data_IF_722365452444
#
_entry.id   IF_722365452444
#
_cell.length_a   1.000
_cell.length_b   1.000
_cell.length_c   1.000
_cell.angle_alpha   90.00
_cell.angle_beta   90.00
_cell.angle_gamma   90.00
#
_symmetry.space_group_name_H-M   'P 1'
#
loop_
_entity.id
_entity.type
_entity.pdbx_description
1 polymer ?
#
# COMPACT_ATOMS: atom_id res chain seq x y z
N UNK A 1 -5.49 24.21 3.05
CA UNK A 1 -6.08 22.79 2.22
C UNK A 1 -6.39 23.64 0.98
N UNK A 2 -7.17 24.43 0.33
CA UNK A 2 -7.97 25.03 -1.03
C UNK A 2 -6.94 25.83 -1.23
N UNK A 3 -6.22 26.64 -0.90
CA UNK A 3 -5.72 27.87 -1.47
C UNK A 3 -4.51 27.48 -1.44
N UNK A 4 -3.77 26.02 -0.56
CA UNK A 4 -2.11 25.46 -1.28
C UNK A 4 -2.47 24.82 -2.33
N UNK A 5 -3.52 24.11 -2.51
CA UNK A 5 -3.92 22.89 -3.73
C UNK A 5 -3.44 24.53 -5.16
N UNK A 6 -4.11 25.10 -5.06
CA UNK A 6 -4.75 26.35 -5.59
C UNK A 6 -3.28 26.58 -6.50
N UNK A 7 -2.75 27.40 -5.28
CA UNK A 7 -1.57 27.90 -5.47
C UNK A 7 -0.38 27.10 -6.20
N UNK A 8 -0.35 25.94 -5.63
CA UNK A 8 0.37 24.20 -6.46
C UNK A 8 0.14 24.29 -7.12
N UNK A 9 -1.00 24.08 -8.25
CA UNK A 9 -1.63 24.13 -9.50
C UNK A 9 -1.16 25.28 -10.65
N UNK A 10 -1.16 26.38 -9.99
CA UNK A 10 -1.22 27.52 -10.54
C UNK A 10 0.65 27.49 -10.85
N UNK A 11 1.75 26.95 -10.00
CA UNK A 11 2.66 27.13 -10.06
C UNK A 11 2.93 26.49 -11.47
N UNK A 12 2.77 25.02 -11.32
CA UNK A 12 3.04 23.62 -12.04
C UNK A 12 2.79 24.16 -13.90
N UNK A 13 1.80 24.70 -13.64
CA UNK A 13 1.14 25.08 -15.30
C UNK A 13 2.44 26.53 -15.56
N UNK A 14 2.30 27.25 -14.52
CA UNK A 14 3.61 28.24 -15.20
C UNK A 14 4.88 27.35 -15.31
N UNK A 15 5.02 26.20 -14.63
CA UNK A 15 7.08 25.60 -15.01
C UNK A 15 6.75 24.95 -16.52
N UNK A 16 5.18 24.20 -16.71
CA UNK A 16 4.23 23.91 -18.11
C UNK A 16 4.93 24.86 -19.29
N UNK A 17 3.89 25.80 -19.05
CA UNK A 17 3.87 26.56 -19.84
C UNK A 17 5.53 27.78 -20.25
N UNK A 18 6.39 27.88 -19.32
CA UNK A 18 7.53 28.40 -19.64
C UNK A 18 8.61 27.31 -20.13
N UNK A 19 8.70 26.05 -19.85
CA UNK A 19 9.13 24.80 -20.29
C UNK A 19 8.86 24.82 -21.63
N UNK A 20 7.40 24.93 -22.44
CA UNK A 20 7.04 24.47 -23.58
C UNK A 20 7.67 25.74 -24.54
N UNK A 21 7.49 26.55 -24.09
CA UNK A 21 7.84 27.89 -24.61
C UNK A 21 9.32 27.68 -25.23
N UNK A 22 10.28 27.52 -24.08
CA UNK A 22 11.79 27.27 -24.35
C UNK A 22 12.51 25.91 -25.35
N UNK A 23 11.52 24.87 -24.98
CA UNK A 23 11.28 23.55 -26.09
C UNK A 23 11.57 24.26 -27.50
N UNK A 24 10.26 24.86 -27.60
CA UNK A 24 9.90 25.08 -29.34
C UNK A 24 10.81 26.09 -30.07
N UNK A 25 11.39 27.24 -28.82
CA UNK A 25 12.72 28.07 -29.60
C UNK A 25 13.97 27.54 -29.51
N UNK A 26 14.06 26.41 -28.66
CA UNK A 26 15.50 26.04 -28.98
C UNK A 26 15.32 24.63 -29.71
N UNK A 27 14.09 23.88 -29.78
CA UNK A 27 13.43 22.89 -30.99
C UNK A 27 13.96 23.53 -32.41
N UNK A 28 13.11 24.63 -32.87
CA UNK A 28 13.57 25.30 -34.04
C UNK A 28 14.50 25.78 -34.84
N UNK A 29 15.59 26.00 -33.20
CA UNK A 29 16.84 26.49 -33.95
C UNK A 29 17.70 24.93 -34.49
N UNK A 30 17.42 23.89 -33.08
CA UNK A 30 18.35 22.83 -33.84
C UNK A 30 17.83 22.00 -34.97
N UNK A 31 16.47 22.24 -35.43
CA UNK A 31 16.03 21.97 -36.70
C UNK A 31 16.65 22.93 -37.58
N UNK A 32 16.97 23.83 -38.03
CA UNK A 32 17.62 24.92 -38.54
C UNK A 32 19.31 24.34 -39.24
N UNK A 33 19.62 24.01 -37.99
CA UNK A 33 20.98 23.75 -37.56
C UNK A 33 21.68 22.23 -37.71
N UNK A 34 20.73 21.42 -38.32
CA UNK A 34 20.34 19.68 -38.36
C UNK A 34 21.91 20.15 -38.77
N UNK A 35 22.56 20.26 -39.93
CA UNK A 35 23.76 19.74 -40.55
C UNK A 35 25.22 20.03 -39.56
N UNK A 36 25.23 20.21 -38.65
CA UNK A 36 26.34 21.38 -38.21
C UNK A 36 26.69 19.98 -36.71
N UNK A 37 28.11 20.13 -36.35
CA UNK A 37 28.63 18.98 -35.33
C UNK A 37 27.78 18.53 -33.88
N UNK A 38 28.13 18.04 -33.53
CA UNK A 38 26.81 17.73 -32.49
C UNK A 38 27.76 18.58 -31.02
N UNK A 39 29.00 19.01 -31.22
CA UNK A 39 29.95 19.49 -30.25
C UNK A 39 29.73 20.99 -30.16
N UNK A 40 29.20 21.67 -31.62
CA UNK A 40 28.87 22.47 -31.59
C UNK A 40 27.47 23.23 -31.06
N UNK A 41 26.58 22.03 -30.49
CA UNK A 41 25.21 22.00 -30.51
C UNK A 41 24.73 21.81 -29.22
N UNK A 42 25.93 21.57 -28.39
CA UNK A 42 25.89 20.73 -26.90
C UNK A 42 25.47 21.51 -25.62
N UNK A 43 25.42 22.98 -25.86
CA UNK A 43 24.41 24.09 -25.19
C UNK A 43 22.88 23.92 -25.27
N UNK A 44 22.64 23.57 -27.14
CA UNK A 44 21.29 23.79 -27.08
C UNK A 44 20.61 22.23 -26.32
N UNK A 45 21.60 21.28 -26.60
CA UNK A 45 20.76 19.64 -26.43
C UNK A 45 20.75 19.96 -24.81
N UNK A 46 21.58 20.47 -24.28
CA UNK A 46 21.32 20.18 -23.02
C UNK A 46 19.63 21.16 -22.34
N UNK A 47 19.72 22.55 -23.00
CA UNK A 47 18.37 22.83 -22.42
C UNK A 47 16.59 22.19 -23.35
N UNK A 48 16.96 21.78 -24.58
CA UNK A 48 16.21 20.71 -24.65
C UNK A 48 15.69 19.54 -24.10
N UNK A 49 16.78 19.43 -23.19
CA UNK A 49 16.46 17.68 -22.54
C UNK A 49 15.76 18.12 -21.33
N UNK A 50 16.83 19.46 -20.78
CA UNK A 50 15.69 19.97 -19.53
C UNK A 50 14.48 20.39 -19.57
N UNK A 51 14.24 21.12 -20.53
CA UNK A 51 13.38 21.39 -20.55
C UNK A 51 11.63 20.37 -21.52
N UNK A 52 12.02 19.18 -21.51
CA UNK A 52 11.59 18.22 -22.39
C UNK A 52 10.95 17.49 -20.74
N UNK A 53 12.14 17.06 -19.72
CA UNK A 53 12.14 16.39 -18.48
C UNK A 53 11.24 17.35 -17.93
N UNK A 54 11.33 18.66 -18.04
CA UNK A 54 10.48 19.67 -17.11
C UNK A 54 8.93 19.59 -17.29
N UNK A 55 8.65 19.14 -19.03
CA UNK A 55 7.06 18.95 -19.16
C UNK A 55 6.66 18.08 -18.83
N UNK A 56 7.59 16.89 -18.84
CA UNK A 56 6.80 15.40 -18.66
C UNK A 56 6.62 15.63 -16.83
N UNK A 57 7.84 16.24 -15.92
CA UNK A 57 7.22 16.37 -14.47
C UNK A 57 5.78 16.78 -14.46
N UNK A 58 6.15 18.37 -15.04
CA UNK A 58 5.19 19.32 -15.13
C UNK A 58 3.27 18.78 -15.08
N UNK A 59 3.54 17.87 -16.05
CA UNK A 59 2.28 17.20 -16.78
C UNK A 59 2.02 15.96 -15.21
N UNK A 60 2.73 14.99 -14.82
CA UNK A 60 2.56 13.97 -14.37
C UNK A 60 2.10 14.26 -13.01
N UNK A 61 2.91 15.75 -12.43
CA UNK A 61 2.29 16.29 -11.01
C UNK A 61 1.00 16.89 -11.31
N UNK A 62 0.73 17.33 -12.34
CA UNK A 62 -0.82 18.24 -12.71
C UNK A 62 -1.75 17.05 -12.02
N UNK A 63 -1.47 15.97 -12.51
CA UNK A 63 -2.69 15.15 -11.71
C UNK A 63 -3.05 15.23 -10.90
N UNK A 64 -4.33 15.01 -9.95
CA UNK A 64 -5.03 15.05 -8.94
C UNK A 64 -4.46 13.83 -7.81
N UNK A 65 -3.89 12.99 -8.08
CA UNK A 65 -3.06 11.44 -7.54
C UNK A 65 -1.98 12.19 -6.87
N UNK A 66 -1.32 13.16 -7.24
CA UNK A 66 0.40 13.53 -7.02
C UNK A 66 0.29 13.97 -5.42
N UNK A 67 -0.32 13.77 -4.65
CA UNK A 67 -0.53 14.59 -3.42
C UNK A 67 0.33 13.72 -2.19
N UNK A 68 0.70 12.69 -2.47
CA UNK A 68 1.13 11.15 -1.36
C UNK A 68 2.76 12.08 -1.43
N UNK A 69 3.69 12.83 -2.43
CA UNK A 69 5.10 12.70 -2.83
C UNK A 69 5.48 13.99 -2.14
N UNK A 70 6.24 14.13 -1.74
CA UNK A 70 7.23 15.38 -1.51
C UNK A 70 8.45 15.54 -2.10
N UNK A 71 7.79 16.59 -3.72
CA UNK A 71 8.47 17.29 -4.81
C UNK A 71 9.55 18.05 -4.43
N UNK A 72 9.59 19.04 -3.44
CA UNK A 72 10.61 19.79 -3.34
C UNK A 72 12.09 19.35 -3.41
N UNK A 73 12.61 18.43 -3.23
CA UNK A 73 14.10 17.95 -3.47
C UNK A 73 14.46 18.19 -5.11
N UNK A 74 13.36 17.17 -5.53
CA UNK A 74 13.24 17.39 -7.06
C UNK A 74 13.01 18.61 -8.25
N UNK A 75 12.30 19.68 -6.85
CA UNK A 75 12.35 20.75 -7.42
C UNK A 75 13.53 21.86 -7.64
N UNK A 76 14.28 21.48 -6.32
CA UNK A 76 15.61 22.22 -6.50
C UNK A 76 16.53 21.76 -7.66
N UNK A 77 16.43 20.36 -7.44
CA UNK A 77 17.17 20.04 -8.58
C UNK A 77 17.17 20.66 -10.21
N UNK A 78 15.48 20.31 -10.09
CA UNK A 78 15.68 21.40 -11.77
C UNK A 78 15.43 22.70 -11.55
N UNK A 79 15.48 23.33 -10.49
CA UNK A 79 16.00 25.19 -10.42
C UNK A 79 17.52 25.06 -10.82
N UNK A 80 18.41 24.07 -10.49
CA UNK A 80 20.16 24.18 -10.46
C UNK A 80 19.96 23.68 -12.26
N UNK A 81 19.48 22.47 -12.72
CA UNK A 81 19.64 22.43 -13.77
C UNK A 81 19.21 23.73 -15.40
N UNK A 82 17.84 24.35 -14.70
CA UNK A 82 17.73 25.67 -15.39
C UNK A 82 18.74 26.80 -15.25
N UNK A 83 19.43 27.30 -13.83
CA UNK A 83 20.07 27.91 -13.93
C UNK A 83 21.50 27.36 -14.65
N UNK A 84 21.90 26.32 -14.73
CA UNK A 84 22.70 25.95 -15.87
C UNK A 84 22.71 26.11 -17.28
N UNK A 85 21.49 25.55 -17.73
CA UNK A 85 20.79 26.19 -19.00
C UNK A 85 20.73 27.45 -19.22
N UNK A 86 20.36 28.37 -18.62
CA UNK A 86 20.54 30.00 -18.36
C UNK A 86 22.05 30.13 -18.94
N UNK A 87 23.28 30.03 -17.84
CA UNK A 87 24.02 30.31 -18.11
C UNK A 87 25.32 29.71 -19.37
N UNK A 88 24.48 28.40 -19.89
CA UNK A 88 24.91 28.06 -21.36
C UNK A 88 24.54 29.31 -22.36
N UNK A 89 23.04 29.97 -22.20
CA UNK A 89 22.69 30.14 -23.30
C UNK A 89 23.53 31.31 -23.40
N UNK A 90 23.86 31.71 -22.01
CA UNK A 90 24.25 33.35 -21.79
C UNK A 90 25.52 33.51 -22.26
N UNK A 91 26.33 32.55 -22.38
CA UNK A 91 27.65 32.03 -22.80
C UNK A 91 27.86 32.09 -24.38
N UNK A 92 26.41 31.59 -25.17
CA UNK A 92 26.39 31.66 -26.46
C UNK A 92 26.40 33.27 -26.92
N UNK A 93 25.43 33.55 -26.14
CA UNK A 93 24.83 35.59 -27.14
C UNK A 93 25.94 36.30 -27.05
N UNK A 94 26.90 35.76 -25.69
CA UNK A 94 28.08 36.73 -25.10
C UNK A 94 28.87 37.70 -26.45
N UNK A 95 29.29 36.33 -26.80
CA UNK A 95 30.25 36.73 -28.61
C UNK A 95 29.59 37.33 -29.51
N UNK A 96 28.13 37.81 -29.34
CA UNK A 96 27.06 37.52 -30.86
C UNK A 96 26.53 39.14 -30.74
N UNK A 97 26.97 40.18 -29.62
CA UNK A 97 27.33 41.56 -29.36
C UNK A 97 25.80 41.89 -29.14
N UNK A 98 24.65 41.26 -29.03
CA UNK A 98 23.24 40.94 -28.68
C UNK A 98 22.75 42.15 -27.65
N UNK A 99 23.60 43.10 -27.11
CA UNK A 99 23.31 43.96 -25.98
C UNK A 99 23.81 43.44 -24.67
N UNK A 100 22.79 43.78 -23.34
CA UNK A 100 22.53 42.76 -22.19
C UNK A 100 22.07 42.08 -21.89
N UNK A 101 22.26 40.76 -21.41
CA UNK A 101 21.46 39.72 -20.85
C UNK A 101 20.19 39.71 -20.19
N UNK A 102 19.98 40.99 -19.77
CA UNK A 102 18.74 41.64 -18.79
C UNK A 102 18.07 42.76 -19.40
N UNK A 103 18.51 42.90 -20.62
CA UNK A 103 16.97 43.91 -21.44
C UNK A 103 16.37 42.52 -22.22
N UNK A 104 15.58 42.94 -21.89
CA UNK A 104 14.11 41.92 -22.62
C UNK A 104 12.81 42.66 -23.40
N UNK A 105 13.73 44.22 -23.58
CA UNK A 105 13.24 45.34 -24.71
C UNK A 105 12.62 44.12 -26.45
N UNK A 106 11.76 45.03 -27.09
CA UNK A 106 11.66 43.94 -28.50
C UNK A 106 11.68 42.73 -28.28
N UNK A 107 11.41 41.83 -27.64
CA UNK A 107 11.18 40.44 -28.27
C UNK A 107 10.24 39.95 -29.04
N UNK A 108 9.08 41.20 -29.50
CA UNK A 108 8.53 40.65 -30.53
C UNK A 108 8.73 40.89 -32.03
N UNK A 109 10.00 41.27 -32.15
CA UNK A 109 10.69 41.72 -33.21
C UNK A 109 11.15 40.37 -34.21
N UNK A 110 11.14 40.30 -35.76
CA UNK A 110 11.91 39.00 -36.20
C UNK A 110 13.11 39.18 -36.14
N UNK A 111 13.61 38.60 -35.55
CA UNK A 111 15.30 38.76 -35.59
C UNK A 111 16.03 37.30 -35.36
N UNK A 112 17.12 37.08 -34.87
CA UNK A 112 17.80 35.76 -34.42
C UNK A 112 18.44 35.80 -33.16
N UNK A 113 19.20 37.12 -32.80
CA UNK A 113 19.09 38.07 -31.66
C UNK A 113 17.97 37.93 -30.48
N UNK A 114 17.18 38.28 -31.51
CA UNK A 114 15.73 38.46 -30.27
C UNK A 114 15.24 37.41 -29.78
N UNK A 115 15.12 35.95 -30.61
CA UNK A 115 14.67 34.90 -30.59
C UNK A 115 15.54 34.47 -29.78
N UNK A 116 16.90 34.44 -29.26
CA UNK A 116 17.78 33.64 -28.26
C UNK A 116 17.67 34.62 -27.23
N UNK A 117 17.17 35.69 -26.94
CA UNK A 117 16.79 36.88 -25.73
C UNK A 117 16.00 35.92 -24.96
N UNK A 118 14.50 35.78 -25.91
CA UNK A 118 13.85 35.21 -25.64
C UNK A 118 13.59 33.84 -24.40
N UNK A 119 14.54 33.10 -25.76
CA UNK A 119 15.22 32.04 -25.16
C UNK A 119 15.32 31.93 -23.78
N UNK A 120 16.80 32.55 -23.59
CA UNK A 120 17.37 33.12 -22.55
C UNK A 120 16.39 33.97 -21.42
N UNK A 121 15.51 34.54 -21.42
CA UNK A 121 14.91 35.08 -20.23
C UNK A 121 13.73 34.29 -20.04
N UNK A 122 12.92 32.93 -20.92
CA UNK A 122 11.77 32.22 -20.57
C UNK A 122 12.53 31.10 -19.90
N UNK A 123 14.15 30.67 -20.07
CA UNK A 123 14.42 29.58 -19.26
C UNK A 123 14.98 30.17 -17.45
N UNK A 124 15.33 31.70 -17.69
CA UNK A 124 15.19 32.34 -16.27
C UNK A 124 13.87 32.33 -15.41
N UNK A 125 13.01 32.44 -15.69
CA UNK A 125 11.59 32.55 -15.74
C UNK A 125 11.09 31.01 -15.04
N UNK A 126 11.69 30.22 -15.76
CA UNK A 126 11.41 28.52 -15.51
C UNK A 126 12.17 28.39 -14.59
N UNK A 127 13.28 28.62 -14.23
CA UNK A 127 14.45 28.45 -12.58
C UNK A 127 13.41 29.00 -11.75
N UNK A 128 12.88 30.69 -11.75
CA UNK A 128 12.34 30.95 -10.71
C UNK A 128 11.18 30.23 -10.27
N UNK A 129 10.33 29.60 -11.14
CA UNK A 129 9.37 29.24 -11.00
C UNK A 129 9.50 27.56 -10.48
N UNK A 130 10.54 27.01 -10.85
CA UNK A 130 10.78 25.97 -10.16
C UNK A 130 11.55 25.96 -8.83
N UNK A 131 12.26 27.10 -8.60
CA UNK A 131 12.78 27.59 -7.12
C UNK A 131 11.61 27.97 -6.47
N UNK A 132 10.29 28.80 -6.57
CA UNK A 132 9.40 29.44 -5.93
C UNK A 132 8.61 28.17 -5.26
N UNK A 133 8.70 26.70 -6.46
CA UNK A 133 7.73 25.72 -5.95
C UNK A 133 8.63 24.93 -4.94
N UNK A 134 9.78 24.88 -4.76
CA UNK A 134 10.44 24.33 -3.65
C UNK A 134 10.31 25.06 -2.86
N UNK A 135 10.59 26.51 -2.48
CA UNK A 135 10.07 27.24 -1.63
C UNK A 135 9.30 27.34 -0.70
N UNK A 136 8.08 27.04 -1.57
CA UNK A 136 6.47 26.77 -1.21
C UNK A 136 6.11 25.37 -0.55
N UNK A 137 7.32 24.28 -1.61
CA UNK A 137 7.10 22.97 -0.72
C UNK A 137 7.98 22.59 0.79
N UNK A 138 9.01 23.17 0.71
CA UNK A 138 9.73 23.53 2.22
C UNK A 138 9.04 23.77 3.24
N UNK A 139 8.26 25.50 2.88
CA UNK A 139 7.38 25.85 3.98
C UNK A 139 6.21 25.14 4.33
N UNK A 140 5.55 24.39 3.41
CA UNK A 140 4.59 23.37 3.44
C UNK A 140 5.20 22.39 4.21
N UNK A 141 6.47 21.50 4.19
CA UNK A 141 7.02 20.41 4.98
C UNK A 141 7.14 21.19 6.45
N UNK A 142 7.83 22.44 6.32
CA UNK A 142 7.95 22.81 7.81
C UNK A 142 6.82 23.06 8.70
N UNK A 143 6.03 23.47 7.96
CA UNK A 143 4.37 24.36 8.66
C UNK A 143 3.40 22.83 9.08
N UNK A 144 3.74 21.86 8.66
CA UNK A 144 2.67 20.52 8.73
C UNK A 144 3.78 19.33 9.19
N UNK A 145 4.72 19.13 8.57
CA UNK A 145 5.79 18.38 9.53
C UNK A 145 5.77 18.95 11.62
N UNK A 146 5.25 18.16 12.14
CA UNK A 146 5.45 18.70 13.51
C UNK A 146 6.77 18.40 14.04
N UNK A 147 7.40 20.01 15.02
CA UNK A 147 8.56 19.81 15.11
C UNK A 147 8.90 18.44 15.85
N UNK A 148 9.51 17.60 15.48
CA UNK A 148 10.04 16.70 17.12
C UNK A 148 10.67 17.17 17.92
N UNK A 149 10.17 18.45 18.56
CA UNK A 149 10.46 19.28 19.69
C UNK A 149 10.59 17.90 20.84
N UNK A 150 11.97 17.95 21.64
CA UNK A 150 12.37 16.92 21.99
C UNK A 150 10.92 16.81 23.47
N UNK A 151 12.13 15.61 23.72
CA UNK A 151 10.52 15.03 24.81
C UNK A 151 11.08 16.46 25.79
N UNK A 152 9.92 16.99 26.64
CA UNK A 152 9.79 17.66 27.44
C UNK A 152 8.35 17.14 28.06
N UNK A 153 8.55 16.12 29.00
CA UNK A 153 7.25 15.87 29.84
C UNK A 153 6.80 17.38 30.54
N UNK A 154 5.55 17.18 29.79
CA UNK A 154 4.11 17.62 31.08
C UNK A 154 2.89 17.91 30.53
N UNK A 155 1.73 17.55 30.61
CA UNK A 155 0.63 17.35 30.50
C UNK A 155 0.09 18.95 29.96
N UNK A 156 -1.33 18.82 29.50
CA UNK A 156 -2.41 19.76 29.79
C UNK A 156 -2.42 21.00 28.45
N UNK A 157 -3.04 20.74 27.69
CA UNK A 157 -3.37 21.38 26.64
C UNK A 157 -3.68 22.78 26.95
N UNK A 158 -2.92 24.23 26.80
CA UNK A 158 -3.17 25.55 27.14
C UNK A 158 -4.05 26.22 26.25
N UNK A 159 -5.47 26.12 26.51
CA UNK A 159 -6.20 27.31 25.99
C UNK A 159 -5.88 28.29 26.68
N UNK A 160 -5.93 29.71 25.91
CA UNK A 160 -5.65 30.98 26.70
C UNK A 160 -6.45 31.27 27.80
N UNK A 161 -6.49 31.40 28.77
CA UNK A 161 -6.88 32.46 29.75
C UNK A 161 -5.89 33.10 30.81
N UNK A 162 -5.86 34.28 30.98
CA UNK A 162 -5.11 35.33 31.39
C UNK A 162 -4.58 35.19 32.99
N UNK A 163 -3.90 35.59 33.77
CA UNK A 163 -3.78 35.74 35.13
C UNK A 163 -3.76 35.09 36.23
N UNK A 164 -2.74 35.22 37.35
CA UNK A 164 -2.41 35.16 38.48
C UNK A 164 -2.58 34.12 39.33
N UNK A 165 -1.59 33.54 39.76
CA UNK A 165 -1.23 32.52 40.76
C UNK A 165 -1.50 31.26 40.25
N UNK A 166 -0.80 30.07 40.73
CA UNK A 166 -0.03 30.01 42.30
C UNK A 166 1.52 29.31 42.17
N UNK A 167 2.01 29.69 42.66
CA UNK A 167 3.57 29.07 42.90
C UNK A 167 3.19 28.44 44.63
N UNK A 168 3.05 27.34 44.57
CA UNK A 168 3.77 25.77 45.76
C UNK A 168 2.93 24.80 45.63
N UNK A 169 3.87 24.09 46.19
CA UNK A 169 3.92 22.28 45.41
C UNK A 169 4.86 21.75 43.79
N UNK A 170 6.08 21.79 43.90
CA UNK A 170 6.50 20.78 44.09
C UNK A 170 8.07 21.14 44.61
N UNK A 171 8.24 21.14 45.68
CA UNK A 171 9.87 20.82 46.56
C UNK A 171 9.68 19.70 47.43
N UNK A 172 9.59 18.73 46.47
CA UNK A 172 10.15 17.32 47.21
C UNK A 172 10.59 15.93 46.00
N UNK A 173 11.63 15.26 46.39
CA UNK A 173 12.47 14.60 45.43
C UNK A 173 13.46 14.48 44.47
N UNK A 174 14.52 15.38 45.00
CA UNK A 174 15.25 14.55 44.22
C UNK A 174 15.87 13.45 45.06
N UNK A 175 16.19 11.91 45.02
CA UNK A 175 17.86 11.59 44.96
C UNK A 175 17.56 10.56 43.95
N UNK A 176 18.94 11.11 43.66
CA UNK A 176 19.40 9.91 42.62
C UNK A 176 20.52 8.75 42.92
N UNK A 177 19.78 7.75 43.36
CA UNK A 177 21.30 6.86 43.29
C UNK A 177 21.79 5.76 42.27
N UNK A 178 22.64 6.03 41.76
CA UNK A 178 23.27 5.17 40.82
C UNK A 178 24.47 4.70 41.14
N UNK A 179 24.34 3.76 41.41
CA UNK A 179 25.36 3.14 41.55
C UNK A 179 24.76 1.30 41.50
N UNK A 180 24.35 0.34 40.66
CA UNK A 180 24.48 -1.07 40.66
C UNK A 180 24.10 -1.50 39.41
N UNK A 181 25.56 -0.68 38.48
CA UNK A 181 25.37 -1.07 36.91
C UNK A 181 26.67 -1.41 37.14
N UNK A 182 27.60 -2.32 38.04
CA UNK A 182 28.79 -2.52 37.59
C UNK A 182 29.01 -4.30 38.11
N UNK A 183 28.38 -4.91 37.38
CA UNK A 183 29.55 -6.73 37.36
C UNK A 183 28.29 -7.59 36.33
N UNK A 184 29.06 -8.28 35.60
CA UNK A 184 28.55 -9.35 34.87
C UNK A 184 28.20 -9.24 33.56
N UNK A 185 29.36 -9.16 32.70
CA UNK A 185 29.24 -10.15 31.18
C UNK A 185 30.37 -9.54 30.62
N UNK A 186 31.22 -10.22 29.80
CA UNK A 186 32.24 -10.65 28.78
C UNK A 186 32.95 -11.78 29.41
N UNK A 187 33.54 -12.78 27.94
CA UNK A 187 33.81 -12.68 27.52
C UNK A 187 34.01 -12.96 26.22
N UNK A 188 34.20 -12.09 24.96
CA UNK A 188 34.16 -12.52 23.83
C UNK A 188 34.62 -13.61 23.09
N UNK A 189 34.29 -13.76 21.62
CA UNK A 189 35.04 -14.74 20.92
C UNK A 189 35.17 -14.13 19.78
N UNK A 190 35.79 -13.51 19.01
CA UNK A 190 35.89 -12.89 17.92
C UNK A 190 35.30 -14.28 16.46
N UNK A 191 34.78 -13.55 15.45
CA UNK A 191 34.86 -14.10 14.14
C UNK A 191 35.21 -12.96 13.31
N UNK A 192 36.01 -13.48 12.32
CA UNK A 192 36.34 -12.29 11.26
C UNK A 192 35.72 -13.17 9.94
N UNK A 193 35.41 -11.79 9.17
CA UNK A 193 34.98 -11.49 7.83
C UNK A 193 36.13 -11.70 6.78
N UNK A 194 35.20 -12.68 5.63
CA UNK A 194 36.06 -12.85 4.45
C UNK A 194 34.94 -13.97 3.01
N UNK A 195 35.49 -14.03 1.95
CA UNK A 195 34.28 -13.68 1.32
C UNK A 195 33.87 -14.42 -0.23
N UNK A 196 32.93 -14.02 -0.18
CA UNK A 196 32.38 -14.06 -1.74
C UNK A 196 32.25 -15.84 -1.96
N UNK A 197 30.86 -16.43 -2.69
CA UNK A 197 30.92 -17.10 -3.63
C UNK A 197 29.12 -16.76 -4.38
N UNK A 198 29.40 -16.83 -5.50
CA UNK A 198 28.34 -16.15 -7.17
C UNK A 198 26.91 -17.36 -6.72
N UNK A 199 26.15 -17.27 -7.50
CA UNK A 199 24.87 -18.66 -7.50
C UNK A 199 25.29 -19.16 -9.02
N UNK A 200 24.98 -20.59 -8.91
CA UNK A 200 25.29 -21.59 -9.77
C UNK A 200 23.92 -21.48 -10.51
N UNK A 201 24.44 -21.54 -12.45
CA UNK A 201 23.27 -21.33 -13.40
C UNK A 201 23.32 -23.10 -13.15
N UNK A 202 21.71 -23.54 -13.90
CA UNK A 202 21.46 -24.72 -14.71
C UNK A 202 22.56 -25.13 -15.73
N UNK A 203 22.46 -26.48 -15.65
CA UNK A 203 23.07 -27.10 -16.98
C UNK A 203 22.29 -27.42 -18.34
N UNK A 204 23.30 -26.75 -19.08
CA UNK A 204 22.69 -26.92 -20.73
C UNK A 204 23.03 -28.27 -21.35
N UNK A 205 22.46 -28.71 -21.56
CA UNK A 205 22.13 -30.27 -22.40
C UNK A 205 22.60 -29.91 -23.55
N UNK A 206 23.21 -31.37 -24.24
CA UNK A 206 23.89 -31.34 -25.72
C UNK A 206 22.93 -31.27 -27.16
N UNK A 207 23.26 -30.41 -27.88
CA UNK A 207 23.17 -29.99 -29.39
C UNK A 207 23.21 -31.72 -29.99
N UNK A 208 22.50 -32.57 -30.67
CA UNK A 208 22.48 -33.19 -31.23
C UNK A 208 22.23 -32.71 -32.95
N UNK A 209 22.73 -32.63 -33.72
CA UNK A 209 22.23 -32.51 -35.31
C UNK A 209 21.55 -33.49 -35.74
N UNK A 210 20.42 -33.18 -36.84
CA UNK A 210 19.97 -33.85 -38.24
C UNK A 210 19.81 -33.05 -39.47
N UNK A 211 20.41 -32.58 -40.76
CA UNK A 211 20.17 -32.22 -41.61
C UNK A 211 19.28 -32.48 -42.45
N UNK A 212 18.83 -31.98 -43.00
CA UNK A 212 17.64 -31.83 -44.09
C UNK A 212 18.08 -32.66 -45.13
N UNK A 213 17.28 -33.21 -46.06
CA UNK A 213 17.37 -32.74 -47.17
C UNK A 213 15.58 -32.60 -47.62
N UNK A 214 15.50 -31.44 -48.33
CA UNK A 214 14.66 -31.17 -49.43
C UNK A 214 14.39 -32.32 -50.47
N UNK A 215 13.35 -31.61 -51.30
CA UNK A 215 12.99 -32.07 -52.41
C UNK A 215 12.26 -33.61 -52.66
N UNK A 216 10.29 -33.00 -52.59
CA UNK A 216 9.71 -33.56 -53.78
C UNK A 216 8.16 -33.05 -53.55
N UNK A 217 7.25 -32.03 -54.40
CA UNK A 217 6.26 -31.77 -54.49
C UNK A 217 5.80 -30.64 -54.54
N UNK A 218 6.86 -29.89 -55.68
CA UNK A 218 5.94 -28.70 -56.66
C UNK A 218 4.61 -29.43 -57.64
N UNK A 219 3.47 -29.13 -57.43
CA UNK A 219 2.17 -29.45 -58.23
C UNK A 219 1.08 -29.02 -57.52
N UNK A 220 0.32 -28.31 -58.24
CA UNK A 220 -1.25 -28.07 -57.77
C UNK A 220 -1.46 -27.19 -56.77
N UNK A 221 -1.45 -25.67 -57.01
CA UNK A 221 -2.50 -24.53 -56.26
C UNK A 221 -2.82 -23.63 -57.04
N UNK A 222 -3.42 -23.63 -58.49
CA UNK A 222 -3.53 -22.98 -59.38
C UNK A 222 -5.30 -22.98 -58.69
N UNK A 223 -6.04 -21.95 -59.10
CA UNK A 223 -7.26 -21.74 -59.21
C UNK A 223 -7.81 -21.79 -57.48
N UNK A 224 -8.50 -20.36 -56.73
CA UNK A 224 -9.22 -19.84 -56.08
C UNK A 224 -9.11 -18.89 -56.48
N UNK A 225 -9.82 -17.60 -56.89
CA UNK A 225 -9.98 -16.77 -56.78
C UNK A 225 -11.42 -16.61 -56.56
N UNK A 226 -11.42 -16.62 -54.91
CA UNK A 226 -13.08 -15.66 -54.77
C UNK A 226 -12.91 -15.61 -53.49
N UNK A 227 -13.62 -14.38 -52.71
CA UNK A 227 -13.82 -13.91 -50.94
C UNK A 227 -12.15 -14.02 -50.69
N UNK A 228 -11.94 -12.54 -50.44
CA UNK A 228 -11.38 -12.03 -49.38
C UNK A 228 -12.12 -12.11 -47.94
N UNK A 229 -12.52 -12.39 -46.85
CA UNK A 229 -13.03 -12.09 -45.90
C UNK A 229 -12.78 -10.65 -45.51
N UNK A 230 -13.64 -9.63 -45.52
CA UNK A 230 -13.22 -7.98 -45.32
C UNK A 230 -12.70 -8.11 -43.93
N UNK A 231 -11.40 -7.93 -43.81
CA UNK A 231 -10.45 -7.69 -42.33
C UNK A 231 -11.46 -6.59 -41.43
N UNK A 232 -12.31 -7.37 -40.58
CA UNK A 232 -13.35 -6.65 -39.84
C UNK A 232 -12.39 -6.13 -38.70
N UNK A 233 -12.32 -5.13 -38.75
CA UNK A 233 -11.85 -3.98 -37.97
C UNK A 233 -12.05 -4.22 -36.30
N UNK A 234 -11.03 -5.19 -35.43
CA UNK A 234 -11.26 -5.88 -34.43
C UNK A 234 -11.28 -3.57 -33.48
N UNK A 235 -12.55 -3.34 -33.55
CA UNK A 235 -12.55 -2.31 -32.11
C UNK A 235 -12.98 -2.69 -31.14
N UNK A 236 -12.27 -3.11 -30.64
CA UNK A 236 -11.72 -2.93 -29.00
C UNK A 236 -13.45 -2.20 -28.23
N UNK A 237 -14.60 -2.62 -28.49
CA UNK A 237 -15.33 -2.02 -27.79
C UNK A 237 -14.76 -1.24 -26.60
N UNK A 238 -14.52 -0.44 -26.09
CA UNK A 238 -14.09 -0.02 -24.32
C UNK A 238 -15.10 -0.54 -23.52
N UNK A 239 -15.11 -1.69 -22.59
CA UNK A 239 -15.61 -1.99 -21.79
C UNK A 239 -15.71 -1.48 -21.00
N UNK A 240 -16.24 0.15 -20.74
CA UNK A 240 -16.50 0.82 -19.20
C UNK A 240 -16.68 -0.39 -18.40
N UNK A 241 -15.78 -1.34 -17.32
CA UNK A 241 -16.33 -1.83 -16.24
C UNK A 241 -17.70 -1.20 -15.30
N UNK A 242 -18.64 -1.10 -14.90
CA UNK A 242 -19.39 -1.24 -13.60
C UNK A 242 -18.85 -0.70 -12.58
N UNK A 243 -18.30 0.71 -12.13
CA UNK A 243 -17.96 0.93 -10.77
C UNK A 243 -18.77 0.30 -9.46
N UNK A 244 -18.45 -0.86 -9.16
CA UNK A 244 -18.65 -1.67 -8.16
C UNK A 244 -18.40 -0.37 -6.76
N UNK A 245 -19.56 -0.09 -5.92
CA UNK A 245 -19.13 0.92 -4.76
C UNK A 245 -18.87 -0.40 -4.25
N UNK A 246 -17.83 -0.09 -2.47
CA UNK A 246 -17.59 -0.83 -1.34
C UNK A 246 -18.97 -1.03 -0.89
N UNK A 247 -19.18 -2.61 -0.10
CA UNK A 247 -19.67 -2.77 0.54
C UNK A 247 -20.00 -2.59 1.85
N UNK A 248 -18.81 -1.66 2.11
CA UNK A 248 -18.54 -1.42 3.20
C UNK A 248 -18.45 0.41 2.95
N UNK A 249 -19.06 1.27 4.29
CA UNK A 249 -18.95 2.69 4.59
C UNK A 249 -17.77 2.79 4.64
N UNK A 250 -16.54 3.53 4.42
CA UNK A 250 -15.26 4.11 5.26
C UNK A 250 -15.36 5.22 6.29
N UNK A 251 -16.48 5.46 6.06
CA UNK A 251 -16.79 7.15 7.12
C UNK A 251 -17.79 6.64 7.98
N UNK A 252 -17.69 7.15 9.51
CA UNK A 252 -18.79 7.08 10.59
C UNK A 252 -19.55 7.96 10.53
N UNK A 253 -20.67 7.46 11.23
CA UNK A 253 -22.09 8.28 11.42
C UNK A 253 -22.39 7.72 12.73
N UNK A 254 -23.15 8.88 13.57
CA UNK A 254 -22.99 8.29 14.80
C UNK A 254 -24.19 7.45 14.94
N UNK A 255 -24.92 6.54 15.68
CA UNK A 255 -25.89 5.42 15.51
C UNK A 255 -26.21 5.15 16.89
N UNK A 256 -27.36 5.03 17.23
CA UNK A 256 -28.03 4.71 18.49
C UNK A 256 -27.01 3.51 19.26
N UNK A 257 -26.60 2.80 18.63
CA UNK A 257 -25.65 1.50 19.19
C UNK A 257 -24.04 2.10 19.04
N UNK A 258 -23.41 3.11 18.46
CA UNK A 258 -22.25 3.12 18.13
C UNK A 258 -22.10 4.83 17.72
N UNK A 259 -21.46 5.14 18.96
CA UNK A 259 -21.47 7.13 18.95
C UNK A 259 -20.28 6.82 20.17
N UNK A 260 -19.80 8.22 20.02
CA UNK A 260 -18.45 8.61 20.63
C UNK A 260 -18.89 8.88 22.22
N UNK A 261 -20.21 8.32 22.70
CA UNK A 261 -20.46 8.86 24.27
C UNK A 261 -20.64 7.39 24.53
N UNK A 262 -20.94 6.45 23.81
CA UNK A 262 -21.21 5.36 24.65
C UNK A 262 -20.08 4.83 25.46
N UNK A 263 -19.46 4.51 26.98
CA UNK A 263 -18.69 4.42 27.31
C UNK A 263 -18.35 3.02 27.35
N UNK A 264 -16.94 2.42 26.84
CA UNK A 264 -16.26 1.08 26.73
C UNK A 264 -14.71 1.64 27.75
N UNK A 265 -14.94 0.21 28.19
CA UNK A 265 -13.83 -0.17 28.97
C UNK A 265 -13.42 -1.86 29.15
N UNK A 266 -12.57 -1.81 28.93
CA UNK A 266 -11.88 -3.72 29.20
C UNK A 266 -12.17 -4.09 30.47
N UNK A 267 -12.13 -5.28 30.39
CA UNK A 267 -12.52 -5.78 31.73
C UNK A 267 -11.09 -6.91 32.43
N UNK A 268 -10.77 -6.69 33.36
CA UNK A 268 -10.47 -6.73 34.58
C UNK A 268 -9.26 -8.18 33.83
N UNK A 269 -9.81 -8.97 33.71
CA UNK A 269 -9.19 -9.76 32.57
C UNK A 269 -8.69 -9.74 31.41
N UNK A 270 -8.95 -8.52 30.57
CA UNK A 270 -8.18 -8.08 29.80
C UNK A 270 -7.35 -6.83 29.70
N UNK A 271 -7.10 -6.62 31.02
CA UNK A 271 -6.37 -5.29 31.47
C UNK A 271 -5.13 -6.02 31.79
N UNK A 272 -5.23 -7.36 32.14
CA UNK A 272 -3.84 -8.14 32.30
C UNK A 272 -3.66 -8.74 31.19
N UNK A 273 -4.50 -9.08 30.44
CA UNK A 273 -3.92 -9.24 29.02
C UNK A 273 -3.13 -8.20 27.91
N UNK A 274 -3.65 -7.08 28.35
CA UNK A 274 -3.02 -5.94 27.30
C UNK A 274 -1.96 -5.46 28.83
N UNK A 275 -1.54 -5.86 29.34
CA UNK A 275 0.14 -5.78 29.85
C UNK A 275 1.10 -6.15 29.62
N UNK A 276 0.48 -7.60 29.46
CA UNK A 276 1.22 -8.62 28.56
C UNK A 276 1.45 -8.70 27.28
N UNK A 277 0.98 -7.72 26.33
CA UNK A 277 0.90 -7.60 25.49
C UNK A 277 1.83 -6.37 24.96
N UNK A 278 1.71 -5.23 25.86
CA UNK A 278 2.71 -3.78 25.88
C UNK A 278 3.96 -4.33 26.40
N UNK A 279 3.85 -5.19 27.04
CA UNK A 279 5.63 -5.62 27.08
C UNK A 279 6.06 -6.32 26.39
N UNK A 280 5.61 -6.73 25.25
CA UNK A 280 6.13 -7.56 23.87
C UNK A 280 6.84 -6.05 22.94
N UNK A 281 6.17 -5.07 23.44
CA UNK A 281 7.15 -3.65 22.43
C UNK A 281 8.01 -3.13 23.59
N UNK A 282 8.61 -2.78 23.12
CA UNK A 282 9.53 -1.68 23.92
C UNK A 282 8.82 0.15 24.20
N UNK A 283 9.10 0.29 24.98
CA UNK A 283 8.06 1.25 26.02
C UNK A 283 7.95 2.47 24.96
N UNK A 284 8.82 2.92 23.94
CA UNK A 284 8.68 3.96 23.46
C UNK A 284 7.82 3.90 21.98
N UNK A 285 7.59 2.52 22.00
CA UNK A 285 6.99 1.63 20.28
C UNK A 285 5.43 1.48 21.02
N UNK A 286 4.93 2.00 22.04
CA UNK A 286 3.73 1.16 22.37
C UNK A 286 2.28 1.01 21.67
N UNK A 287 2.63 2.18 20.26
CA UNK A 287 1.43 1.83 19.84
C UNK A 287 1.77 0.88 18.54
N UNK A 288 2.92 -0.03 18.31
CA UNK A 288 3.03 -1.28 18.37
C UNK A 288 1.54 -2.05 18.12
N UNK A 289 1.50 -2.09 19.71
CA UNK A 289 0.20 -2.92 20.14
C UNK A 289 -0.94 -2.50 19.53
N UNK A 290 -0.76 -1.64 18.47
CA UNK A 290 -2.43 -1.13 18.50
C UNK A 290 -3.29 -2.50 17.68
N UNK A 291 -2.81 -3.42 17.00
CA UNK A 291 -3.23 -4.50 16.26
C UNK A 291 -4.00 -5.54 17.26
N UNK A 292 -3.16 -5.95 18.22
CA UNK A 292 -3.72 -6.78 19.45
C UNK A 292 -4.68 -6.04 20.33
N UNK A 293 -4.66 -5.22 20.53
CA UNK A 293 -5.49 -4.75 21.75
C UNK A 293 -6.90 -4.13 20.66
N UNK A 294 -6.92 -3.97 19.93
CA UNK A 294 -8.05 -3.52 19.11
C UNK A 294 -8.98 -5.36 19.06
N UNK A 295 -8.42 -5.83 18.80
CA UNK A 295 -8.84 -8.13 18.30
C UNK A 295 -9.70 -7.61 19.65
N UNK A 296 -8.23 -7.80 20.80
CA UNK A 296 -8.71 -8.01 22.07
C UNK A 296 -10.35 -7.46 22.35
N UNK A 297 -10.36 -5.84 22.49
CA UNK A 297 -11.68 -5.29 21.84
C UNK A 297 -12.79 -5.50 21.88
N UNK A 298 -12.41 -6.10 20.18
CA UNK A 298 -13.34 -6.46 19.43
C UNK A 298 -13.90 -8.12 19.95
N UNK A 299 -13.06 -8.55 20.37
CA UNK A 299 -13.43 -10.00 21.05
C UNK A 299 -14.46 -9.64 22.54
N UNK A 300 -13.99 -8.62 22.90
CA UNK A 300 -15.14 -8.36 24.09
C UNK A 300 -16.29 -8.15 23.87
N UNK A 301 -16.23 -6.42 22.78
CA UNK A 301 -17.44 -5.96 22.52
C UNK A 301 -18.22 -7.14 21.50
N UNK A 302 -17.67 -7.85 20.35
CA UNK A 302 -18.89 -8.28 19.44
C UNK A 302 -18.26 -7.94 18.30
N UNK A 303 -17.69 -6.50 18.46
CA UNK A 303 -17.63 -5.32 16.94
C UNK A 303 -16.19 -4.67 17.58
N UNK A 304 -15.71 -3.83 16.60
CA UNK A 304 -14.58 -2.79 16.51
C UNK A 304 -15.66 -1.03 16.78
N UNK A 305 -16.50 -1.20 17.79
CA UNK A 305 -17.51 0.34 18.06
C UNK A 305 -16.28 1.32 17.88
N UNK A 306 -16.75 2.77 17.71
CA UNK A 306 -16.17 3.97 17.71
C UNK A 306 -15.32 4.35 19.30
N UNK A 307 -16.34 3.44 20.29
CA UNK A 307 -15.79 3.50 21.89
C UNK A 307 -14.53 2.75 21.96
N UNK A 308 -14.78 1.52 22.02
CA UNK A 308 -13.62 0.58 21.29
C UNK A 308 -12.37 1.12 21.05
N UNK A 309 -12.10 1.98 19.88
CA UNK A 309 -10.79 2.57 19.08
C UNK A 309 -10.77 3.65 20.10
N UNK A 310 -11.43 4.82 20.65
CA UNK A 310 -11.20 5.63 21.24
C UNK A 310 -10.25 5.46 22.64
N UNK A 311 -11.22 4.10 23.55
CA UNK A 311 -10.42 3.47 24.68
C UNK A 311 -8.90 3.03 24.10
N UNK A 312 -8.93 2.17 22.98
CA UNK A 312 -7.57 2.31 22.36
C UNK A 312 -6.32 3.10 22.69
N UNK A 313 -6.56 4.34 21.65
CA UNK A 313 -6.12 5.34 21.69
C UNK A 313 -5.75 6.01 22.76
N UNK A 314 -6.55 6.57 23.40
CA UNK A 314 -6.02 6.40 25.11
C UNK A 314 -5.56 5.79 25.65
N UNK A 315 -5.63 3.74 25.95
CA UNK A 315 -4.48 3.53 26.46
C UNK A 315 -3.35 3.43 25.71
N UNK A 316 -3.08 3.37 24.35
CA UNK A 316 -1.66 3.76 23.62
C UNK A 316 -1.14 4.80 23.87
N UNK A 317 -2.33 5.75 24.16
CA UNK A 317 -1.63 7.50 24.02
C UNK A 317 -1.18 7.78 22.37
N UNK A 318 -2.04 7.52 21.35
CA UNK A 318 -1.98 7.96 20.55
C UNK A 318 -2.96 8.38 19.91
N UNK A 319 -3.34 9.75 18.64
CA UNK A 319 -4.42 10.05 18.39
C UNK A 319 -5.12 8.50 17.82
N UNK A 320 -6.79 8.99 18.06
CA UNK A 320 -7.84 8.16 17.78
C UNK A 320 -7.30 8.16 15.98
N UNK A 321 -7.52 8.91 15.45
CA UNK A 321 -7.34 8.98 13.65
C UNK A 321 -6.21 7.83 13.54
N UNK A 322 -5.41 7.29 13.93
CA UNK A 322 -4.65 6.29 13.97
C UNK A 322 -5.11 5.24 14.19
N UNK A 323 -5.78 4.92 15.06
CA UNK A 323 -6.83 3.88 15.43
C UNK A 323 -7.96 3.55 14.50
N UNK A 324 -8.30 4.64 13.72
CA UNK A 324 -9.02 4.41 12.95
C UNK A 324 -8.85 3.70 11.55
N UNK A 325 -7.58 4.45 10.84
CA UNK A 325 -6.93 4.21 9.73
C UNK A 325 -6.48 2.65 10.21
N UNK A 326 -6.17 2.01 11.02
CA UNK A 326 -5.80 0.63 11.05
C UNK A 326 -7.30 -0.26 11.42
N UNK A 327 -8.25 0.08 12.16
CA UNK A 327 -9.41 -0.49 12.30
C UNK A 327 -9.98 -0.52 10.85
N UNK A 328 -9.80 0.07 10.06
CA UNK A 328 -10.76 0.67 8.66
C UNK A 328 -9.82 -0.21 7.52
N UNK A 329 -8.33 -0.48 7.57
CA UNK A 329 -7.32 -1.23 6.56
C UNK A 329 -7.51 -2.29 6.68
N UNK A 330 -7.89 -2.69 7.59
CA UNK A 330 -7.66 -4.42 8.12
C UNK A 330 -9.27 -5.14 7.91
N UNK A 331 -9.26 -5.86 7.14
CA UNK A 331 -10.69 -6.49 7.21
C UNK A 331 -11.49 -7.26 8.40
N UNK A 332 -10.49 -7.89 9.46
CA UNK A 332 -10.98 -8.67 10.62
C UNK A 332 -11.36 -7.44 11.01
N UNK A 333 -11.28 -6.72 11.29
CA UNK A 333 -11.93 -5.43 12.25
C UNK A 333 -13.41 -5.24 12.11
N UNK A 334 -14.27 -5.88 12.63
CA UNK A 334 -15.82 -5.59 12.26
C UNK A 334 -16.06 -4.03 12.43
N UNK A 335 -16.42 -3.20 11.67
CA UNK A 335 -16.98 -2.18 12.50
C UNK A 335 -18.67 -1.65 12.65
N UNK A 336 -18.90 -2.91 12.16
CA UNK A 336 -20.31 -2.78 12.54
C UNK A 336 -20.69 -4.04 13.47
N UNK A 337 -22.11 -3.82 14.40
CA UNK A 337 -22.33 -5.27 14.68
C UNK A 337 -22.78 -6.41 13.85
N UNK A 338 -21.93 -7.80 13.86
CA UNK A 338 -22.37 -8.75 13.33
C UNK A 338 -22.93 -9.84 14.29
N UNK A 339 -23.42 -10.63 13.54
CA UNK A 339 -23.61 -11.74 14.45
C UNK A 339 -23.18 -12.85 15.55
N UNK A 340 -23.43 -13.52 16.13
CA UNK A 340 -22.68 -14.96 17.06
C UNK A 340 -21.33 -15.41 16.17
N UNK A 341 -21.75 -15.96 14.81
CA UNK A 341 -21.11 -16.20 13.96
C UNK A 341 -21.09 -15.78 12.77
N UNK A 342 -19.82 -15.50 12.58
CA UNK A 342 -19.29 -14.61 12.13
C UNK A 342 -19.02 -15.64 10.58
N UNK A 343 -19.37 -15.93 9.22
CA UNK A 343 -19.43 -16.79 8.03
C UNK A 343 -18.78 -16.32 7.39
N UNK A 344 -17.27 -16.55 6.97
CA UNK A 344 -16.67 -16.20 6.11
C UNK A 344 -15.70 -17.26 5.05
N UNK A 345 -16.65 -16.85 3.67
CA UNK A 345 -16.42 -17.97 2.85
C UNK A 345 -15.37 -17.44 1.82
N UNK A 346 -14.26 -18.62 1.42
CA UNK A 346 -13.31 -17.77 0.44
C UNK A 346 -13.79 -18.28 -1.12
N UNK A 347 -13.75 -17.15 -1.79
CA UNK A 347 -14.05 -17.50 -3.06
C UNK A 347 -13.16 -17.30 -4.22
N UNK A 348 -11.32 -17.21 -3.46
CA UNK A 348 -10.68 -17.08 -4.53
C UNK A 348 -10.26 -17.85 -5.60
N UNK A 349 -9.83 -18.35 -6.80
CA UNK A 349 -9.28 -18.85 -7.62
C UNK A 349 -9.61 -20.48 -7.11
N UNK A 350 -8.33 -20.76 -6.09
CA UNK A 350 -8.27 -22.11 -5.87
C UNK A 350 -9.13 -22.51 -4.92
N UNK A 351 -10.54 -21.96 -4.10
CA UNK A 351 -11.46 -22.50 -3.51
C UNK A 351 -12.40 -22.75 -4.98
N UNK A 352 -12.51 -21.62 -5.36
CA UNK A 352 -13.51 -21.47 -6.65
C UNK A 352 -13.54 -22.70 -7.67
N UNK A 353 -11.95 -23.06 -7.86
CA UNK A 353 -11.58 -24.49 -8.79
C UNK A 353 -11.77 -26.29 -7.89
N UNK A 354 -11.44 -25.96 -6.37
CA UNK A 354 -11.19 -27.04 -5.33
C UNK A 354 -12.50 -27.90 -5.70
N UNK A 355 -12.43 -28.77 -4.92
CA UNK A 355 -13.40 -29.91 -4.07
C UNK A 355 -14.35 -29.62 -5.49
N UNK A 356 -15.71 -29.14 -4.80
CA UNK A 356 -16.79 -29.24 -5.35
C UNK A 356 -17.12 -27.85 -5.52
N UNK A 357 -16.05 -26.71 -5.73
CA UNK A 357 -16.05 -24.86 -6.23
C UNK A 357 -16.69 -24.00 -4.92
N UNK A 358 -16.17 -23.08 -4.67
CA UNK A 358 -16.41 -22.12 -3.50
C UNK A 358 -18.25 -21.92 -4.12
N UNK A 359 -18.32 -21.49 -5.37
CA UNK A 359 -20.22 -21.24 -5.73
C UNK A 359 -20.92 -22.35 -5.49
N UNK A 360 -20.77 -23.14 -5.34
CA UNK A 360 -21.53 -24.49 -4.51
C UNK A 360 -21.80 -23.72 -3.54
N UNK A 361 -20.62 -23.88 -2.32
CA UNK A 361 -20.91 -23.80 -1.25
C UNK A 361 -21.84 -22.29 -0.77
N UNK A 362 -21.01 -21.45 -1.29
CA UNK A 362 -21.92 -20.22 -1.43
C UNK A 362 -23.88 -20.15 -1.55
N UNK A 363 -23.93 -21.07 -2.83
CA UNK A 363 -25.33 -20.84 -3.17
C UNK A 363 -25.98 -21.84 -2.28
N UNK A 364 -25.31 -22.73 -1.11
CA UNK A 364 -25.71 -23.68 -0.06
C UNK A 364 -25.79 -22.84 1.13
N UNK A 365 -25.35 -21.87 1.37
CA UNK A 365 -25.36 -20.83 2.18
C UNK A 365 -26.47 -20.02 2.29
N UNK A 366 -26.34 -19.06 0.93
CA UNK A 366 -27.65 -17.95 0.86
C UNK A 366 -28.64 -18.92 0.63
N UNK A 367 -29.17 -20.19 0.19
CA UNK A 367 -30.57 -20.79 0.31
C UNK A 367 -30.74 -21.57 1.62
N UNK A 368 -29.46 -21.73 2.70
CA UNK A 368 -30.08 -21.82 3.77
C UNK A 368 -30.22 -20.84 5.25
N UNK A 369 -29.70 -20.16 4.91
CA UNK A 369 -29.35 -18.46 5.73
C UNK A 369 -30.77 -17.63 5.32
N UNK A 370 -30.77 -17.37 3.80
CA UNK A 370 -31.55 -16.84 3.11
C UNK A 370 -31.09 -15.00 3.42
N UNK A 371 -30.02 -14.74 3.33
CA UNK A 371 -28.89 -13.61 3.55
C UNK A 371 -28.21 -13.78 2.24
N UNK A 372 -27.78 -12.49 1.67
CA UNK A 372 -26.56 -12.08 0.70
C UNK A 372 -25.73 -11.56 1.33
N UNK A 373 -24.10 -11.98 0.60
CA UNK A 373 -23.56 -11.19 1.16
C UNK A 373 -23.68 -10.13 2.28
N UNK A 374 -22.64 -9.96 3.13
CA UNK A 374 -22.60 -8.94 3.82
C UNK A 374 -23.48 -8.71 5.14
N UNK A 375 -24.63 -9.52 5.07
CA UNK A 375 -26.08 -9.21 5.71
C UNK A 375 -26.14 -10.31 6.46
N UNK A 376 -26.56 -9.44 7.89
CA UNK A 376 -26.99 -10.71 9.20
C UNK A 376 -28.44 -11.25 8.99
N UNK A 377 -28.51 -12.63 9.74
CA UNK A 377 -30.07 -13.22 9.89
C UNK A 377 -30.61 -12.64 10.90
N UNK A 378 -32.13 -12.63 10.86
CA UNK A 378 -32.90 -11.47 11.38
C UNK A 378 -32.66 -12.04 13.10
N UNK A 379 -32.26 -13.39 13.59
CA UNK A 379 -32.11 -13.71 14.44
C UNK A 379 -30.48 -13.42 15.18
N UNK A 380 -30.18 -12.58 14.88
CA UNK A 380 -28.69 -11.98 14.54
C UNK A 380 -27.26 -12.75 15.16
N UNK A 381 -27.67 -13.99 14.99
CA UNK A 381 -26.77 -15.65 14.98
C UNK A 381 -25.84 -16.12 13.84
N UNK A 382 -26.08 -15.21 12.55
CA UNK A 382 -25.24 -15.65 11.08
C UNK A 382 -25.14 -14.59 10.89
N UNK A 383 -23.72 -14.25 10.12
CA UNK A 383 -23.33 -13.21 9.46
C UNK A 383 -22.37 -13.82 7.99
N UNK A 384 -23.01 -13.48 7.02
CA UNK A 384 -22.30 -13.88 5.78
C UNK A 384 -21.42 -12.91 5.10
N UNK A 385 -20.15 -13.43 4.77
CA UNK A 385 -19.09 -12.41 4.17
C UNK A 385 -18.49 -13.65 3.40
N UNK A 386 -18.47 -12.63 1.93
CA UNK A 386 -17.12 -13.68 1.20
C UNK A 386 -15.71 -12.87 1.78
N UNK A 387 -14.83 -13.60 1.86
CA UNK A 387 -13.79 -13.36 1.67
C UNK A 387 -12.55 -13.83 0.73
N UNK A 388 -11.21 -13.37 0.59
CA UNK A 388 -10.41 -13.61 -0.01
C UNK A 388 -9.85 -14.96 0.57
N UNK A 389 -8.44 -15.20 0.15
CA UNK A 389 -7.88 -16.12 0.84
C UNK A 389 -7.51 -16.62 2.13
N UNK A 390 -8.42 -17.50 2.36
CA UNK A 390 -8.24 -17.54 4.05
C UNK A 390 -6.51 -19.27 4.04
N UNK A 391 -5.73 -19.51 3.35
CA UNK A 391 -4.39 -19.98 3.38
C UNK A 391 -4.81 -21.58 3.32
N UNK A 392 -6.08 -22.09 3.14
CA UNK A 392 -6.38 -23.54 3.57
C UNK A 392 -6.63 -23.99 2.21
N UNK A 393 -5.53 -23.69 1.11
CA UNK A 393 -5.73 -23.70 -0.39
C UNK A 393 -5.65 -25.48 -0.45
N UNK A 394 -5.29 -26.33 0.13
CA UNK A 394 -5.01 -27.59 -0.45
C UNK A 394 -5.96 -28.23 0.62
N UNK A 395 -6.86 -27.60 0.86
CA UNK A 395 -8.09 -28.27 1.60
C UNK A 395 -9.66 -27.15 1.09
N UNK A 396 -9.52 -26.94 0.17
CA UNK A 396 -10.22 -26.49 -0.36
C UNK A 396 -11.74 -27.19 -1.00
N UNK A 397 -12.85 -26.89 -1.04
CA UNK A 397 -13.34 -25.83 -0.32
C UNK A 397 -13.80 -25.45 1.18
N UNK A 398 -13.14 -24.46 1.34
CA UNK A 398 -13.30 -24.27 2.99
C UNK A 398 -13.80 -22.91 3.33
N UNK A 399 -14.77 -22.67 5.05
CA UNK A 399 -15.01 -21.52 5.26
C UNK A 399 -14.55 -21.32 6.64
N UNK A 400 -14.57 -20.08 6.82
CA UNK A 400 -13.97 -19.92 8.76
C UNK A 400 -15.17 -19.25 9.09
N UNK A 401 -15.20 -20.04 10.26
CA UNK A 401 -16.32 -19.26 11.10
C UNK A 401 -15.83 -18.59 12.31
N UNK A 402 -15.59 -17.51 12.90
CA UNK A 402 -15.01 -17.23 14.17
C UNK A 402 -13.85 -17.02 13.83
N UNK A 403 -13.25 -18.15 15.00
CA UNK A 403 -11.14 -18.39 14.93
C UNK A 403 -11.54 -19.80 13.97
N UNK A 404 -12.71 -20.10 13.76
CA UNK A 404 -12.12 -22.37 13.29
C UNK A 404 -12.78 -22.19 11.85
N UNK A 405 -11.15 -23.36 11.81
CA UNK A 405 -11.34 -23.70 9.84
C UNK A 405 -12.39 -24.77 9.85
N UNK A 406 -13.11 -24.98 8.79
CA UNK A 406 -14.38 -25.47 8.21
C UNK A 406 -13.72 -26.21 6.74
N UNK A 407 -13.01 -27.28 6.26
CA UNK A 407 -12.33 -27.30 5.23
C UNK A 407 -12.97 -28.19 4.37
N UNK A 408 -12.22 -28.76 3.14
CA UNK A 408 -13.45 -29.92 2.32
C UNK A 408 -14.71 -29.95 2.18
N UNK A 409 -15.38 -29.17 2.51
CA UNK A 409 -16.59 -28.90 2.40
C UNK A 409 -17.36 -29.38 1.37
N UNK A 410 -18.75 -29.73 1.56
CA UNK A 410 -19.75 -29.95 0.64
C UNK A 410 -20.73 -29.32 0.17
N UNK A 411 -21.63 -29.17 -0.13
CA UNK A 411 -22.95 -28.25 -0.38
C UNK A 411 -23.68 -28.22 1.03
N UNK A 412 -23.85 -30.08 1.28
CA UNK A 412 -24.53 -31.04 2.36
C UNK A 412 -23.95 -31.01 3.73
N UNK A 413 -22.38 -31.00 3.84
CA UNK A 413 -21.64 -30.86 4.99
C UNK A 413 -21.94 -28.97 5.25
N UNK A 414 -21.91 -28.16 4.65
CA UNK A 414 -21.93 -26.93 5.48
C UNK A 414 -23.44 -26.48 5.79
N UNK A 415 -24.18 -26.62 5.15
CA UNK A 415 -25.51 -26.94 5.44
C UNK A 415 -25.75 -27.64 6.89
N UNK A 416 -24.90 -29.28 7.26
CA UNK A 416 -24.98 -29.52 8.69
C UNK A 416 -24.46 -29.04 9.79
N UNK A 417 -23.14 -28.66 9.07
CA UNK A 417 -22.47 -27.35 10.65
C UNK A 417 -23.05 -26.26 10.75
N UNK A 418 -24.04 -25.57 9.65
CA UNK A 418 -24.57 -24.33 9.96
C UNK A 418 -26.02 -24.93 11.27
N UNK A 419 -26.95 -25.72 10.72
CA UNK A 419 -27.81 -26.93 11.84
C UNK A 419 -26.88 -26.74 12.72
N UNK A 420 -26.08 -27.71 12.94
CA UNK A 420 -25.39 -27.71 13.95
C UNK A 420 -24.84 -26.49 15.03
N UNK A 421 -24.20 -25.61 14.35
CA UNK A 421 -23.88 -24.36 15.23
C UNK A 421 -25.41 -23.36 15.72
N UNK A 422 -26.53 -23.62 15.05
CA UNK A 422 -27.90 -22.98 15.47
C UNK A 422 -28.27 -24.16 16.21
N UNK A 423 -28.00 -25.13 16.81
CA UNK A 423 -28.82 -25.97 17.17
C UNK A 423 -27.94 -25.49 18.63
N UNK A 424 -26.52 -25.44 18.50
CA UNK A 424 -25.56 -24.85 19.54
C UNK A 424 -25.94 -23.52 20.33
N UNK A 425 -26.58 -22.54 19.41
CA UNK A 425 -27.11 -21.70 20.43
C UNK A 425 -28.02 -21.53 20.61
N UNK A 426 -29.19 -22.82 20.17
CA UNK A 426 -30.21 -22.33 20.54
C UNK A 426 -30.63 -23.38 21.87
N UNK A 427 -29.19 -23.91 22.45
CA UNK A 427 -29.29 -25.30 23.49
C UNK A 427 -28.54 -23.99 25.05
N UNK A 428 -30.02 -23.90 25.40
CA UNK A 428 -29.43 -23.84 26.70
C UNK A 428 -28.74 -24.79 27.83
N UNK A 429 -27.29 -24.52 28.38
CA UNK A 429 -26.97 -25.25 29.34
C UNK A 429 -27.31 -26.47 29.83
N UNK A 430 -27.22 -27.63 28.82
CA UNK A 430 -26.98 -29.02 29.51
C UNK A 430 -27.02 -30.19 28.22
N UNK A 431 -27.53 -29.89 26.98
CA UNK A 431 -27.21 -30.74 26.11
C UNK A 431 -25.95 -30.51 25.17
N UNK A 432 -24.85 -31.66 24.72
CA UNK A 432 -23.79 -31.22 23.94
C UNK A 432 -23.94 -31.06 22.64
N UNK A 433 -24.40 -29.97 22.04
CA UNK A 433 -24.94 -29.56 20.84
C UNK A 433 -23.26 -29.95 19.87
N UNK A 434 -23.53 -31.41 19.55
CA UNK A 434 -21.85 -31.76 18.54
C UNK A 434 -21.53 -30.95 17.48
N UNK A 435 -20.91 -29.71 17.30
CA UNK A 435 -20.37 -29.14 16.90
C UNK A 435 -19.24 -30.08 16.03
N UNK A 436 -19.06 -30.00 14.40
CA UNK A 436 -17.86 -30.81 14.04
C UNK A 436 -16.75 -29.92 14.81
N UNK A 437 -15.93 -30.76 14.50
CA UNK A 437 -14.93 -30.17 15.11
C UNK A 437 -14.18 -29.67 13.77
N UNK A 438 -13.23 -28.46 14.17
CA UNK A 438 -12.42 -27.47 13.32
C UNK A 438 -11.70 -28.67 12.47
N UNK A 439 -11.70 -28.46 11.08
CA UNK A 439 -10.39 -28.86 9.96
C UNK A 439 -10.91 -29.53 8.96
N UNK A 440 -10.51 -30.76 8.17
CA UNK A 440 -11.24 -31.21 7.02
C UNK A 440 -12.65 -31.72 7.43
N UNK A 441 -13.51 -31.91 6.93
CA UNK A 441 -15.02 -32.24 6.85
C UNK A 441 -14.60 -33.62 6.35
N UNK A 442 -13.59 -34.09 5.18
CA UNK A 442 -13.27 -34.98 4.34
C UNK A 442 -12.85 -36.48 5.33
N UNK A 443 -12.28 -37.39 4.68
CA UNK A 443 -11.61 -38.47 5.67
C UNK A 443 -10.18 -38.42 6.09
N UNK A 444 -9.79 -37.24 5.83
CA UNK A 444 -8.08 -37.08 6.09
C UNK A 444 -8.07 -36.47 7.58
N UNK A 445 -6.83 -36.27 7.74
CA UNK A 445 -6.28 -35.89 9.07
C UNK A 445 -6.51 -33.82 9.19
N UNK A 446 -5.50 -33.64 7.77
CA UNK A 446 -5.09 -31.93 7.35
C UNK A 446 -4.59 -31.82 6.38
N UNK A 447 -3.44 -31.93 6.15
CA UNK A 447 -3.32 -31.44 4.30
C UNK A 447 -2.55 -32.78 3.10
N UNK A 448 -2.65 -33.75 4.20
CA UNK A 448 -2.20 -34.77 3.23
C UNK A 448 -2.93 -35.03 2.24
N UNK A 449 -2.28 -36.03 1.34
CA UNK A 449 -3.03 -36.66 0.46
C UNK A 449 -4.53 -37.54 0.50
N UNK A 450 -5.70 -37.34 -0.01
CA UNK A 450 -6.66 -38.28 0.72
C UNK A 450 -6.65 -39.47 0.27
N UNK A 451 -5.71 -40.00 -0.79
CA UNK A 451 -5.10 -41.45 -1.13
C UNK A 451 -4.50 -41.90 0.25
N UNK A 452 -4.15 -41.18 0.98
CA UNK A 452 -3.01 -41.29 2.32
C UNK A 452 -1.67 -40.88 1.99
N UNK A 453 -1.14 -40.81 3.07
CA UNK A 453 0.52 -40.57 3.38
C UNK A 453 1.13 -40.92 2.17
N UNK A 454 1.82 -40.25 0.92
CA UNK A 454 2.87 -40.50 -0.08
C UNK A 454 4.32 -40.53 0.24
N UNK A 455 4.29 -39.16 1.28
CA UNK A 455 5.59 -38.77 2.09
C UNK A 455 5.54 -38.86 3.02
N UNK A 456 6.82 -38.81 3.69
CA UNK A 456 6.50 -38.28 5.72
C UNK A 456 6.50 -40.01 6.71
N UNK A 457 6.31 -41.34 5.36
CA UNK A 457 6.09 -42.64 5.85
C UNK A 457 7.17 -42.66 6.94
N UNK A 458 8.63 -42.62 6.50
CA UNK A 458 10.09 -42.97 8.05
C UNK A 458 9.27 -41.87 9.28
N UNK A 459 10.10 -42.90 10.01
CA UNK A 459 10.04 -42.31 11.57
C UNK A 459 10.79 -40.84 11.41
N UNK A 460 10.36 -40.02 12.22
CA UNK A 460 11.11 -39.01 11.93
C UNK A 460 12.18 -38.45 12.86
N UNK A 461 13.29 -37.92 12.01
CA UNK A 461 14.66 -38.14 12.39
C UNK A 461 15.34 -37.31 13.51
N UNK A 462 15.58 -37.80 14.48
CA UNK A 462 16.48 -37.34 15.76
C UNK A 462 17.25 -37.05 15.52
N UNK A 463 18.12 -36.20 16.43
CA UNK A 463 19.14 -35.68 16.69
C UNK A 463 20.23 -36.90 16.70
N UNK A 464 19.91 -37.74 17.03
CA UNK A 464 20.76 -38.80 16.62
C UNK A 464 20.91 -39.67 15.40
N UNK A 465 19.98 -39.96 14.33
CA UNK A 465 19.95 -40.07 13.39
C UNK A 465 20.61 -39.02 12.44
N UNK A 466 20.64 -38.14 12.22
CA UNK A 466 21.40 -36.91 11.92
C UNK A 466 22.87 -37.52 12.58
N UNK A 467 23.24 -37.46 13.35
CA UNK A 467 24.91 -37.58 13.70
C UNK A 467 25.34 -38.61 13.12
N UNK A 468 24.48 -40.19 12.85
CA UNK A 468 25.20 -41.51 12.68
C UNK A 468 24.99 -41.58 10.84
N UNK A 469 24.86 -40.36 9.95
CA UNK A 469 25.09 -40.42 8.96
C UNK A 469 26.08 -39.64 8.28
N UNK A 470 26.36 -38.65 9.12
CA UNK A 470 27.96 -37.35 9.07
C UNK A 470 28.68 -38.11 9.96
N UNK A 471 28.82 -39.03 10.51
CA UNK A 471 30.41 -39.88 10.92
C UNK A 471 30.33 -41.25 9.65
#
# INVERSE_FOLDING_TARGET
MAIDRILGTLLRVGELAFAAVVTGLTGEYLHETRGQSTWARKRFIYTIVVSSLSIFLSLLWLLPFSGAFIHWPVDIIFFGLWIAAFGLLVDFIGPLNCGSVFYWGDITQDGTCQKFKADVAFSFLSAIFWLVSAIVGIWFMRKHTPRHGAIAGDGIPARRRCGGEVMKYILNITEVDTSEQRQLREPQISRTVSPSHQPLRPPTAPMASKITPYVFGSAARRICIASRPAIRSQRRTFAASSRVASDSLFVHRDSADNNASIPFKFSEQNNAVIKEILARYPPQYKKAAVMPILDLGQRQHGFTSLSVMNEVARLLEMPPMRVYEVATFYTMYNRNPVGKYHVQVCTTTPCQLGGCGSDAIVKAIEGHLGVHNGETTKDNLFTYLEVECLGACVNAPMVQINDDYYEDLTPESIVALLKALEASAKDVAGTPSKVPAPGPASGRESCEPSGGLTSLKSELWGKEVFKKEFQ
#
